data_IF_734795422775
#
_entry.id   IF_734795422775
#
_cell.length_a   1.000
_cell.length_b   1.000
_cell.length_c   1.000
_cell.angle_alpha   90.00
_cell.angle_beta   90.00
_cell.angle_gamma   90.00
#
_symmetry.space_group_name_H-M   'P 1'
#
loop_
_entity.id
_entity.type
_entity.pdbx_description
1 polymer ?
#
# COMPACT_ATOMS: atom_id res chain seq x y z
N UNK A 1 -11.16 14.29 -22.63
CA UNK A 1 -11.15 12.87 -21.63
C UNK A 1 -11.67 13.94 -20.59
N UNK A 2 -12.51 12.88 -19.26
CA UNK A 2 -12.60 13.07 -18.47
C UNK A 2 -11.46 13.35 -17.21
N UNK A 3 -11.31 14.38 -16.77
CA UNK A 3 -10.07 14.97 -15.95
C UNK A 3 -10.47 13.80 -14.75
N UNK A 4 -11.57 13.07 -14.35
CA UNK A 4 -11.83 12.28 -12.97
C UNK A 4 -11.48 11.03 -13.65
N UNK A 5 -10.95 10.44 -14.65
CA UNK A 5 -10.24 9.40 -14.99
C UNK A 5 -8.60 9.09 -15.35
N UNK A 6 -8.10 10.34 -14.98
CA UNK A 6 -6.66 10.55 -15.46
C UNK A 6 -5.62 9.53 -14.12
N UNK A 7 -5.18 8.48 -14.51
CA UNK A 7 -3.67 7.85 -13.54
C UNK A 7 -3.31 9.08 -12.90
N UNK A 8 -3.02 9.14 -11.75
CA UNK A 8 -2.04 9.81 -10.62
C UNK A 8 -0.85 9.40 -9.94
N UNK A 9 0.08 9.71 -10.74
CA UNK A 9 1.72 9.43 -10.01
C UNK A 9 1.78 10.56 -8.78
N UNK A 10 1.59 9.38 -7.40
CA UNK A 10 2.00 9.75 -6.09
C UNK A 10 2.84 11.22 -6.28
N UNK A 11 2.20 12.56 -5.29
CA UNK A 11 2.81 13.37 -4.97
C UNK A 11 2.66 14.02 -3.87
N UNK A 12 2.27 13.45 -2.60
CA UNK A 12 2.25 13.48 -1.39
C UNK A 12 2.54 12.01 -0.72
N UNK A 13 3.00 11.91 0.88
CA UNK A 13 3.19 10.86 1.62
C UNK A 13 1.57 10.81 1.62
N UNK A 14 0.50 10.99 1.63
CA UNK A 14 -0.72 10.81 1.57
C UNK A 14 -0.80 9.36 0.27
N UNK A 15 -0.63 9.79 -0.75
CA UNK A 15 -0.49 9.03 -1.93
C UNK A 15 0.02 8.45 -2.03
N UNK A 16 1.33 8.37 -1.47
CA UNK A 16 2.84 7.19 -1.37
C UNK A 16 1.99 5.57 -0.64
N UNK A 17 1.45 6.44 0.66
CA UNK A 17 0.78 5.50 1.57
C UNK A 17 -0.16 4.69 0.50
N UNK A 18 -1.11 5.46 0.33
CA UNK A 18 -2.36 4.62 -0.67
C UNK A 18 -1.53 3.70 -1.91
N UNK A 19 -0.86 3.98 -2.62
CA UNK A 19 0.14 3.67 -3.78
C UNK A 19 0.64 2.07 -3.13
N UNK A 20 0.92 2.45 -2.30
CA UNK A 20 1.66 1.02 -1.58
C UNK A 20 0.36 0.17 -1.19
N UNK A 21 -0.41 0.71 -0.41
CA UNK A 21 -1.46 -0.51 -0.09
C UNK A 21 -2.20 -0.74 -1.29
N UNK A 22 -2.62 -0.04 -2.34
CA UNK A 22 -3.13 -0.50 -3.51
C UNK A 22 -2.51 -1.49 -4.02
N UNK A 23 -0.98 -1.53 -4.32
CA UNK A 23 0.21 -2.09 -4.97
C UNK A 23 0.21 -3.72 -4.32
N UNK A 24 0.15 -3.43 -2.78
CA UNK A 24 -0.16 -4.75 -1.60
C UNK A 24 -1.14 -5.16 -2.31
N UNK A 25 -2.36 -5.02 -2.75
CA UNK A 25 -4.01 -5.70 -3.25
C UNK A 25 -3.79 -6.42 -3.96
N UNK A 26 -2.92 -5.69 -4.87
CA UNK A 26 -2.68 -5.80 -6.81
C UNK A 26 -1.77 -7.23 -6.93
N UNK A 27 -1.22 -7.55 -5.94
CA UNK A 27 0.01 -7.92 -6.20
C UNK A 27 0.13 -9.69 -5.82
N UNK A 28 -1.14 -9.98 -5.99
CA UNK A 28 -1.59 -11.23 -6.33
C UNK A 28 -2.60 -11.71 -7.18
N UNK A 29 -2.64 -11.16 -8.07
CA UNK A 29 -3.57 -10.91 -9.54
C UNK A 29 -5.55 -11.00 -9.25
N UNK A 30 -5.26 -10.85 -7.84
CA UNK A 30 -6.76 -11.26 -7.76
C UNK A 30 -7.45 -10.31 -6.68
N UNK A 31 -6.99 -9.21 -6.20
CA UNK A 31 -7.83 -8.11 -5.42
C UNK A 31 -8.53 -8.25 -4.99
N UNK A 32 -8.56 -8.90 -4.06
CA UNK A 32 -10.19 -9.32 -3.53
C UNK A 32 -10.32 -7.85 -2.33
N UNK A 33 -11.90 -8.05 -2.08
CA UNK A 33 -13.18 -7.05 -1.79
C UNK A 33 -12.78 -6.31 -0.76
N UNK A 34 -12.46 -7.73 0.28
CA UNK A 34 -11.82 -7.34 1.57
C UNK A 34 -10.79 -6.37 1.96
N UNK A 35 -9.83 -6.95 0.67
CA UNK A 35 -8.37 -6.26 1.00
C UNK A 35 -8.83 -4.30 0.31
N UNK A 36 -9.52 -4.15 -0.73
CA UNK A 36 -10.66 -3.06 -0.67
C UNK A 36 -11.36 -1.77 0.45
N UNK A 37 -11.95 -2.97 0.63
CA UNK A 37 -12.70 -2.29 2.31
C UNK A 37 -12.13 -1.93 3.02
N UNK A 38 -10.49 -2.69 3.34
CA UNK A 38 -9.56 -2.55 4.63
C UNK A 38 -8.53 -1.04 4.28
N UNK A 39 -8.18 -0.62 2.96
CA UNK A 39 -7.75 0.32 2.14
C UNK A 39 -8.96 1.71 2.28
N UNK A 40 -10.29 1.44 2.19
CA UNK A 40 -11.06 2.74 2.67
C UNK A 40 -11.34 2.97 4.28
N UNK A 41 -11.01 1.51 4.93
CA UNK A 41 -11.25 1.87 6.73
C UNK A 41 -10.10 2.84 7.16
N UNK A 42 -9.05 2.16 6.19
CA UNK A 42 -7.83 2.89 6.57
C UNK A 42 -7.65 4.47 6.68
N UNK A 43 -8.15 4.75 5.00
CA UNK A 43 -7.73 6.29 4.60
C UNK A 43 -8.89 7.03 5.82
N UNK A 44 -10.26 6.17 5.97
CA UNK A 44 -11.45 7.18 6.33
C UNK A 44 -10.84 7.49 7.96
N UNK A 45 -10.17 6.32 8.66
CA UNK A 45 -10.03 6.35 10.31
C UNK A 45 -8.53 6.89 10.72
N UNK A 46 -7.72 7.01 9.83
CA UNK A 46 -6.55 7.14 10.50
C UNK A 46 -5.99 8.92 10.14
N UNK A 47 -5.45 9.45 11.43
CA UNK A 47 -5.22 10.95 11.50
C UNK A 47 -4.33 11.32 10.26
N UNK A 48 -3.24 10.28 9.87
CA UNK A 48 -2.45 10.80 8.53
C UNK A 48 -2.98 11.13 7.44
N UNK A 49 -4.53 10.32 7.48
CA UNK A 49 -5.21 10.81 6.28
C UNK A 49 -6.28 11.84 6.02
N UNK A 50 -6.05 12.74 6.97
CA UNK A 50 -7.01 13.61 7.96
C UNK A 50 -6.74 14.13 6.47
N UNK A 51 -8.55 15.61 5.82
CA UNK A 51 -8.19 15.80 4.85
C UNK A 51 -7.63 15.35 3.43
N UNK A 52 -7.72 14.02 3.44
CA UNK A 52 -7.31 13.27 2.13
C UNK A 52 -8.70 13.49 1.19
N UNK A 53 -8.72 13.36 -0.02
CA UNK A 53 -10.01 13.15 -0.75
C UNK A 53 -10.00 11.56 -1.27
N UNK A 54 -10.79 11.23 -1.04
CA UNK A 54 -11.00 9.22 -1.27
C UNK A 54 -11.21 9.59 -2.86
N UNK A 55 -11.50 10.85 -3.32
CA UNK A 55 -11.21 9.86 -5.18
C UNK A 55 -10.28 9.80 -5.40
N UNK A 56 -9.21 10.58 -4.65
CA UNK A 56 -7.49 10.04 -5.04
C UNK A 56 -7.23 8.82 -5.02
N UNK A 57 -7.96 7.90 -4.10
CA UNK A 57 -7.53 6.56 -4.12
C UNK A 57 -7.74 6.18 -5.37
N UNK A 58 -8.87 5.78 -6.55
CA UNK A 58 -9.31 5.24 -7.18
C UNK A 58 -8.06 6.18 -8.44
N UNK A 59 -7.78 7.58 -8.51
CA UNK A 59 -6.85 7.91 -9.55
C UNK A 59 -5.15 7.09 -9.42
N UNK A 60 -4.47 6.95 -8.20
CA UNK A 60 -3.61 6.52 -7.52
C UNK A 60 -3.59 4.50 -7.61
N UNK A 61 -4.74 3.88 -7.36
CA UNK A 61 -5.00 2.75 -8.14
C UNK A 61 -4.56 2.60 -9.32
N UNK A 62 -5.48 3.85 -10.17
CA UNK A 62 -5.51 3.19 -11.48
C UNK A 62 -3.50 3.92 -11.98
N UNK A 63 -3.20 4.40 -11.65
CA UNK A 63 -1.44 4.33 -11.78
C UNK A 63 -0.98 3.31 -11.52
N UNK A 64 -0.97 2.61 -10.43
CA UNK A 64 -0.46 1.39 -9.69
C UNK A 64 -0.79 0.26 -10.54
N UNK A 65 -1.96 0.10 -10.87
CA UNK A 65 -2.05 -0.81 -12.30
C UNK A 65 -1.85 -0.74 -13.49
N UNK A 66 -1.37 0.36 -14.30
CA UNK A 66 -0.81 0.79 -15.35
C UNK A 66 0.58 0.51 -15.05
N UNK A 67 1.18 0.61 -14.21
CA UNK A 67 3.00 0.15 -13.23
C UNK A 67 2.78 -1.45 -13.71
N UNK A 68 1.85 -1.84 -13.29
CA UNK A 68 1.84 -3.52 -12.75
C UNK A 68 2.23 -4.04 -14.59
N UNK A 69 1.37 -3.32 -15.07
CA UNK A 69 1.35 -3.74 -16.84
C UNK A 69 2.72 -3.65 -17.71
N UNK A 70 3.38 -2.99 -16.78
CA UNK A 70 4.85 -2.59 -17.28
C UNK A 70 6.37 -3.15 -16.80
N UNK A 71 7.12 -3.64 -17.42
CA UNK A 71 8.26 -4.56 -17.27
C UNK A 71 8.92 -3.63 -16.14
N UNK A 72 9.44 -2.56 -16.01
CA UNK A 72 9.69 -2.28 -14.74
C UNK A 72 9.20 -0.96 -13.91
N UNK A 73 7.90 -1.65 -13.55
CA UNK A 73 6.88 -0.78 -13.47
C UNK A 73 6.60 -0.62 -11.87
N UNK A 74 7.14 -1.93 -11.02
CA UNK A 74 7.41 -2.12 -9.57
C UNK A 74 8.98 -1.23 -9.20
N UNK A 75 9.65 -1.08 -10.17
CA UNK A 75 11.05 -0.71 -10.10
C UNK A 75 10.45 1.30 -9.99
N UNK A 76 9.86 1.48 -11.01
CA UNK A 76 8.93 2.94 -11.04
C UNK A 76 7.95 3.20 -10.21
N UNK A 77 7.30 2.41 -9.42
CA UNK A 77 6.49 2.52 -8.18
C UNK A 77 7.37 3.11 -6.97
N UNK A 78 8.56 2.08 -6.75
CA UNK A 78 9.33 2.21 -5.58
C UNK A 78 9.66 3.65 -5.48
N UNK A 79 10.75 3.96 -6.57
CA UNK A 79 11.01 5.49 -6.66
C UNK A 79 10.44 6.20 -6.74
N UNK A 80 9.38 6.05 -7.16
CA UNK A 80 7.84 7.31 -6.55
C UNK A 80 7.72 7.62 -5.42
N UNK A 81 7.27 6.50 -4.91
CA UNK A 81 6.85 6.28 -3.16
C UNK A 81 8.30 7.20 -3.01
N UNK A 82 9.35 6.69 -3.16
CA UNK A 82 10.77 7.38 -1.92
C UNK A 82 10.71 9.04 -2.68
N UNK A 83 10.87 9.14 -3.60
CA UNK A 83 10.82 10.62 -3.60
C UNK A 83 9.83 11.27 -3.19
N UNK A 84 8.59 10.84 -2.48
CA UNK A 84 7.36 11.82 -2.01
C UNK A 84 7.43 11.19 -0.17
N UNK A 85 7.89 10.09 -0.09
CA UNK A 85 7.54 9.42 1.33
C UNK A 85 8.79 9.75 2.30
N UNK A 86 8.45 10.69 3.50
CA UNK A 86 10.04 11.11 4.31
C UNK A 86 10.06 9.50 5.28
N UNK A 87 11.53 9.22 5.27
CA UNK A 87 12.22 8.36 6.04
C UNK A 87 11.10 8.23 7.50
N UNK A 88 11.00 8.94 8.16
CA UNK A 88 10.24 8.48 8.95
C UNK A 88 8.87 7.81 8.90
N UNK A 89 8.17 7.78 7.90
CA UNK A 89 6.80 7.19 7.67
C UNK A 89 7.57 5.84 7.16
N UNK A 90 8.31 5.35 6.75
CA UNK A 90 8.76 4.04 6.40
C UNK A 90 7.76 2.92 6.91
N UNK A 91 8.15 2.76 8.31
CA UNK A 91 7.36 2.02 9.32
C UNK A 91 5.58 2.11 9.25
N UNK A 92 5.33 3.37 9.26
CA UNK A 92 4.43 3.72 8.96
C UNK A 92 3.62 3.01 7.21
N UNK A 93 4.21 3.44 6.44
CA UNK A 93 3.73 2.61 5.11
C UNK A 93 4.08 0.73 5.23
N UNK A 94 4.81 0.52 5.67
CA UNK A 94 4.34 -1.12 5.81
C UNK A 94 3.73 -1.71 6.92
N UNK A 95 3.69 -1.07 7.75
CA UNK A 95 2.36 -1.14 8.83
C UNK A 95 1.26 -0.99 8.00
N UNK A 96 0.98 -0.05 6.93
CA UNK A 96 -0.30 -0.25 6.27
C UNK A 96 -0.14 -1.65 5.29
N UNK A 97 0.49 -1.51 4.58
CA UNK A 97 0.57 -2.41 4.16
C UNK A 97 0.59 -4.02 4.04
N UNK A 98 1.11 -4.45 5.56
CA UNK A 98 0.05 -5.44 6.56
C UNK A 98 -0.85 -5.76 6.88
N UNK A 99 -1.58 -4.35 7.28
CA UNK A 99 -2.87 -4.06 7.58
C UNK A 99 -3.90 -4.53 6.31
N UNK A 100 -3.56 -3.71 5.21
CA UNK A 100 -4.22 -4.60 3.89
C UNK A 100 -4.25 -6.04 3.62
N UNK A 101 -2.81 -7.04 4.00
CA UNK A 101 -2.75 -8.50 3.60
C UNK A 101 -3.16 -8.97 4.55
N UNK A 102 -3.25 -8.90 6.17
CA UNK A 102 -4.16 -9.19 6.98
C UNK A 102 -5.62 -9.45 7.29
N UNK A 103 -5.96 -8.27 6.25
CA UNK A 103 -7.24 -7.88 6.36
C UNK A 103 -8.15 -9.31 5.57
N UNK A 104 -7.88 -10.07 4.67
CA UNK A 104 -8.51 -11.21 4.55
C UNK A 104 -8.55 -12.20 5.58
N UNK A 105 -7.26 -12.18 6.08
CA UNK A 105 -7.34 -13.15 7.15
C UNK A 105 -6.75 -14.75 6.54
N UNK A 106 -6.10 -14.51 5.53
CA UNK A 106 -5.45 -15.39 4.60
C UNK A 106 -3.52 -14.52 4.23
N UNK A 107 -2.71 -15.04 4.91
CA UNK A 107 -1.67 -15.03 4.19
C UNK A 107 -1.16 -15.71 3.04
N UNK A 108 -1.24 -15.39 1.70
CA UNK A 108 -0.17 -16.44 0.94
C UNK A 108 1.20 -15.81 0.47
N UNK A 109 1.91 -17.07 -0.13
CA UNK A 109 2.98 -16.70 -0.06
C UNK A 109 3.75 -15.71 -1.27
N UNK A 110 2.90 -15.22 -2.02
CA UNK A 110 2.93 -14.19 -2.60
C UNK A 110 3.19 -13.16 -2.04
N UNK A 111 1.72 -12.18 -1.48
CA UNK A 111 1.48 -11.35 -0.29
C UNK A 111 2.91 -11.39 0.55
N UNK A 112 3.39 -12.16 0.76
CA UNK A 112 4.81 -12.69 1.65
C UNK A 112 5.86 -11.79 1.28
N UNK A 113 6.19 -12.63 -0.33
CA UNK A 113 7.16 -12.03 -0.93
C UNK A 113 7.05 -10.94 -1.55
N UNK A 114 6.07 -9.91 -1.69
CA UNK A 114 5.89 -8.50 -1.98
C UNK A 114 5.99 -7.46 -0.74
N UNK A 115 5.37 -8.27 0.74
CA UNK A 115 5.70 -7.28 1.88
C UNK A 115 7.38 -7.46 2.52
N UNK A 116 8.37 -8.51 1.86
CA UNK A 116 9.67 -8.92 1.94
C UNK A 116 10.39 -7.72 0.85
N UNK A 117 9.80 -6.92 -0.31
CA UNK A 117 9.85 -6.60 -0.98
C UNK A 117 9.69 -4.99 -0.35
N UNK A 118 8.81 -4.46 -0.19
CA UNK A 118 8.82 -3.75 0.67
C UNK A 118 9.34 -3.24 1.88
N UNK A 119 10.00 -3.83 2.54
CA UNK A 119 10.41 -4.40 3.79
C UNK A 119 12.16 -4.11 3.16
N UNK A 120 12.44 -4.28 1.93
CA UNK A 120 13.72 -4.06 1.67
C UNK A 120 13.51 -2.51 1.12
N UNK A 121 12.90 -2.22 0.26
CA UNK A 121 13.04 -1.19 -0.49
C UNK A 121 12.56 0.27 0.27
N UNK A 122 11.92 0.00 1.64
CA UNK A 122 11.94 0.80 2.25
C UNK A 122 12.43 0.63 3.73
N UNK A 123 14.02 -0.01 3.83
CA UNK A 123 14.70 -0.30 4.57
C UNK A 123 13.91 -0.67 6.71
N UNK A 124 13.05 -1.35 6.14
CA UNK A 124 13.27 -1.38 7.10
C UNK A 124 13.68 -2.78 8.46
N UNK A 125 13.76 -2.60 9.32
CA UNK A 125 14.60 -2.66 10.25
C UNK A 125 13.87 -4.46 10.75
N UNK A 126 14.74 -5.34 10.78
CA UNK A 126 13.94 -7.12 11.29
C UNK A 126 12.78 -6.45 12.30
N UNK A 127 13.56 -6.40 13.54
CA UNK A 127 13.29 -6.47 14.70
C UNK A 127 11.63 -5.83 14.53
N UNK A 128 11.04 -4.07 14.03
CA UNK A 128 10.47 -3.63 13.64
C UNK A 128 9.36 -3.88 12.95
N UNK A 129 9.93 -4.80 11.60
CA UNK A 129 8.90 -5.38 10.48
C UNK A 129 8.48 -6.60 11.75
N UNK A 130 8.69 -7.50 11.95
CA UNK A 130 8.42 -8.59 12.54
C UNK A 130 7.53 -7.88 14.13
N UNK A 131 7.44 -6.71 14.58
CA UNK A 131 6.96 -6.71 15.61
C UNK A 131 5.50 -5.71 14.59
N UNK A 132 5.46 -5.36 13.85
CA UNK A 132 4.45 -4.84 12.85
C UNK A 132 3.17 -5.83 12.57
N UNK A 133 4.31 -6.85 11.85
CA UNK A 133 3.70 -8.11 11.15
C UNK A 133 2.64 -8.80 12.55
N UNK A 134 3.41 -8.88 13.79
CA UNK A 134 2.75 -9.63 14.73
C UNK A 134 1.44 -8.86 15.11
N UNK A 135 1.96 -7.77 14.75
CA UNK A 135 0.60 -6.83 15.71
C UNK A 135 -0.48 -6.96 14.55
N UNK A 136 -0.20 -6.77 12.91
CA UNK A 136 -1.45 -6.92 12.32
C UNK A 136 -2.12 -8.35 12.46
N UNK A 137 -1.09 -9.42 12.85
CA UNK A 137 -1.91 -10.38 12.79
C UNK A 137 -2.53 -10.90 13.75
N UNK A 138 -2.42 -9.74 15.01
CA UNK A 138 -3.31 -9.80 16.30
C UNK A 138 -4.47 -8.99 16.12
N UNK A 139 -4.78 -7.77 15.33
CA UNK A 139 -5.69 -7.29 14.89
C UNK A 139 -6.69 -7.95 13.83
N UNK A 140 -6.34 -8.39 13.53
CA UNK A 140 -7.37 -9.14 12.13
C UNK A 140 -7.36 -10.81 12.30
N UNK A 141 -6.96 -11.74 13.77
CA UNK A 141 -7.51 -12.64 13.91
C UNK A 141 -9.09 -12.82 14.25
N UNK A 142 -9.70 -14.02 14.13
CA UNK A 142 -10.93 -14.37 13.93
C UNK A 142 -10.69 -15.98 14.61
#
# INVERSE_FOLDING_TARGET
MNEMQNPRKPDSVQDALVALMVATSLSDERGETSELITINDVVDNLPIFAGYEVNRIRKVSLYVMDLFGSEDGLSTLFSDIRDVLPADFSETAYALACDVVAGDGRLEQIELRFLQEIRHELNIDRLAAAAIERAAAARYRR
#
